data_IF_951257098501
#
_entry.id   IF_951257098501
#
_cell.length_a   1.000
_cell.length_b   1.000
_cell.length_c   1.000
_cell.angle_alpha   90.00
_cell.angle_beta   90.00
_cell.angle_gamma   90.00
#
_symmetry.space_group_name_H-M   'P 1'
#
loop_
_entity.id
_entity.type
_entity.pdbx_description
1 polymer ?
#
# COMPACT_ATOMS: atom_id res chain seq x y z
N UNK A 1 -11.95 -42.04 -4.37
CA UNK A 1 -10.91 -42.30 -5.65
C UNK A 1 -11.02 -40.77 -6.10
N UNK A 2 -12.25 -40.00 -6.76
CA UNK A 2 -11.46 -38.26 -7.31
C UNK A 2 -11.41 -37.57 -6.79
N UNK A 3 -11.76 -37.66 -5.21
CA UNK A 3 -11.32 -36.82 -4.16
C UNK A 3 -9.40 -36.49 -4.14
N UNK A 4 -8.91 -37.43 -3.97
CA UNK A 4 -7.73 -37.78 -3.80
C UNK A 4 -6.75 -37.07 -5.06
N UNK A 5 -7.86 -37.17 -6.24
CA UNK A 5 -6.91 -36.67 -7.83
C UNK A 5 -7.06 -34.93 -7.21
N UNK A 6 -8.04 -34.64 -7.00
CA UNK A 6 -8.94 -33.35 -7.43
C UNK A 6 -8.05 -32.57 -6.80
N UNK A 7 -7.16 -32.97 -5.12
CA UNK A 7 -6.65 -32.61 -4.29
C UNK A 7 -4.94 -32.45 -4.49
N UNK A 8 -4.44 -33.60 -5.11
CA UNK A 8 -3.42 -33.52 -6.06
C UNK A 8 -3.19 -32.63 -7.14
N UNK A 9 -4.12 -32.36 -8.07
CA UNK A 9 -4.03 -31.68 -8.90
C UNK A 9 -4.05 -30.01 -8.50
N UNK A 10 -4.62 -29.77 -7.13
CA UNK A 10 -4.84 -28.23 -6.46
C UNK A 10 -3.21 -27.94 -5.90
N UNK A 11 -2.97 -28.94 -5.29
CA UNK A 11 -0.91 -28.99 -5.04
C UNK A 11 -0.36 -28.63 -5.96
N UNK A 12 -0.44 -28.73 -7.11
CA UNK A 12 0.32 -29.11 -8.38
C UNK A 12 0.26 -27.73 -8.93
N UNK A 13 -0.72 -26.99 -8.54
CA UNK A 13 -1.07 -25.88 -9.06
C UNK A 13 -0.92 -24.83 -8.38
N UNK A 14 -0.69 -24.91 -7.33
CA UNK A 14 -0.53 -24.24 -5.77
C UNK A 14 0.93 -23.85 -5.78
N UNK A 15 1.86 -25.19 -6.20
CA UNK A 15 3.18 -24.92 -6.48
C UNK A 15 3.82 -24.22 -7.46
N UNK A 16 2.88 -24.61 -8.54
CA UNK A 16 3.78 -23.28 -10.00
C UNK A 16 3.58 -22.27 -9.65
N UNK A 17 1.75 -21.58 -9.18
CA UNK A 17 1.78 -20.53 -9.11
C UNK A 17 2.89 -19.56 -7.91
N UNK A 18 3.15 -20.66 -7.07
CA UNK A 18 4.26 -20.20 -6.22
C UNK A 18 5.79 -19.77 -6.74
N UNK A 19 5.96 -20.68 -7.57
CA UNK A 19 7.18 -21.08 -8.30
C UNK A 19 7.18 -19.32 -9.54
N UNK A 20 6.08 -19.30 -10.24
CA UNK A 20 5.86 -18.32 -10.56
C UNK A 20 6.26 -17.04 -10.01
N UNK A 21 5.59 -16.88 -8.67
CA UNK A 21 5.45 -15.50 -7.65
C UNK A 21 6.85 -15.31 -6.90
N UNK A 22 7.88 -16.23 -7.17
CA UNK A 22 9.09 -16.64 -6.68
C UNK A 22 9.82 -15.50 -7.74
N UNK A 23 9.83 -16.25 -9.18
CA UNK A 23 10.29 -16.09 -9.78
C UNK A 23 10.33 -14.01 -10.63
N UNK A 24 8.75 -14.12 -10.40
CA UNK A 24 8.56 -12.62 -10.72
C UNK A 24 9.29 -11.65 -10.00
N UNK A 25 8.92 -11.75 -8.66
CA UNK A 25 9.84 -11.38 -7.38
C UNK A 25 11.15 -11.06 -7.60
N UNK A 26 12.20 -12.46 -8.22
CA UNK A 26 13.29 -12.02 -8.01
C UNK A 26 13.90 -11.24 -9.25
N UNK A 27 12.63 -11.14 -10.30
CA UNK A 27 12.89 -10.53 -11.83
C UNK A 27 12.37 -8.82 -11.13
N UNK A 28 12.32 -8.76 -10.22
CA UNK A 28 11.26 -6.99 -9.83
C UNK A 28 10.23 -6.54 -10.01
N UNK A 29 9.56 -7.73 -9.91
CA UNK A 29 7.94 -7.37 -10.51
C UNK A 29 7.49 -7.07 -8.91
N UNK A 30 6.81 -5.81 -9.34
CA UNK A 30 6.38 -5.26 -8.11
C UNK A 30 4.51 -5.91 -7.86
N UNK A 31 4.34 -6.34 -6.89
CA UNK A 31 3.08 -6.94 -7.09
C UNK A 31 2.25 -5.93 -5.85
N UNK A 32 0.60 -6.25 -6.24
CA UNK A 32 -0.16 -5.09 -5.38
C UNK A 32 -0.34 -4.02 -6.36
N UNK A 33 -1.34 -3.45 -5.03
CA UNK A 33 -2.21 -2.02 -5.78
C UNK A 33 -0.53 -0.99 -5.90
N UNK A 34 -0.46 -0.31 -7.06
CA UNK A 34 0.75 0.76 -7.55
C UNK A 34 0.84 1.50 -6.33
N UNK A 35 2.06 1.98 -6.30
CA UNK A 35 2.11 2.82 -5.22
C UNK A 35 1.85 4.33 -5.41
N UNK A 36 1.59 5.44 -4.17
CA UNK A 36 1.44 6.58 -5.10
C UNK A 36 2.66 7.17 -4.97
N UNK A 37 2.72 8.01 -6.00
CA UNK A 37 4.23 8.71 -6.33
C UNK A 37 4.36 9.76 -5.09
N UNK A 38 5.63 9.44 -4.71
CA UNK A 38 6.05 10.23 -3.34
C UNK A 38 6.02 11.89 -3.45
N UNK A 39 6.24 12.64 -4.42
CA UNK A 39 5.65 13.86 -4.87
C UNK A 39 4.31 14.53 -4.81
N UNK A 40 3.43 13.42 -5.16
CA UNK A 40 1.93 13.57 -4.80
C UNK A 40 1.89 13.67 -3.14
N UNK A 41 2.48 12.54 -2.63
CA UNK A 41 1.87 12.31 -1.08
C UNK A 41 2.37 13.39 -0.54
N UNK A 42 3.90 14.35 -0.79
CA UNK A 42 4.47 15.37 -0.16
C UNK A 42 3.36 16.91 -0.87
N UNK A 43 2.84 16.85 -1.54
CA UNK A 43 2.21 18.08 -2.02
C UNK A 43 0.93 17.98 -1.14
N UNK A 44 0.24 16.62 -0.20
CA UNK A 44 -0.75 16.55 -0.22
C UNK A 44 -1.07 16.64 1.07
N UNK A 45 0.71 16.01 2.10
CA UNK A 45 0.83 15.82 2.80
C UNK A 45 0.98 18.24 3.30
N UNK A 46 1.14 18.41 2.77
CA UNK A 46 1.84 19.67 3.03
C UNK A 46 0.13 20.83 2.96
N UNK A 47 -0.53 20.33 1.49
CA UNK A 47 -2.18 20.83 2.15
C UNK A 47 -2.79 20.65 3.49
N UNK A 48 -2.68 19.19 3.73
CA UNK A 48 -3.61 18.68 5.27
C UNK A 48 -2.47 19.32 6.12
N UNK A 49 -0.98 19.76 6.48
CA UNK A 49 -0.77 20.23 7.69
C UNK A 49 -0.60 21.93 7.78
N UNK A 50 -0.68 22.67 6.22
CA UNK A 50 -1.56 24.10 6.33
C UNK A 50 -2.68 24.03 6.75
N UNK A 51 -3.86 22.90 6.51
CA UNK A 51 -5.08 23.35 6.84
C UNK A 51 -4.77 22.55 9.02
N UNK A 52 -4.26 21.72 9.06
CA UNK A 52 -4.00 21.57 10.33
C UNK A 52 -3.50 23.40 11.09
N UNK A 53 -2.39 24.01 10.98
CA UNK A 53 -2.39 24.74 11.35
C UNK A 53 -2.86 25.91 11.29
N UNK A 54 -4.15 25.66 10.74
CA UNK A 54 -5.43 26.55 10.42
C UNK A 54 -6.92 26.37 11.38
N UNK A 55 -6.15 25.47 12.29
CA UNK A 55 -7.00 24.59 13.23
C UNK A 55 -8.07 23.73 13.06
N UNK A 56 -7.89 23.19 11.37
CA UNK A 56 -8.99 22.23 11.87
C UNK A 56 -8.55 20.55 12.10
N UNK A 57 -9.40 19.81 12.18
CA UNK A 57 -9.23 18.59 13.04
C UNK A 57 -8.64 17.91 11.54
N UNK A 58 -8.04 16.53 12.40
CA UNK A 58 -6.87 15.55 11.30
C UNK A 58 -7.97 15.14 10.58
N UNK A 59 -9.31 14.81 10.91
CA UNK A 59 -10.00 14.08 9.91
C UNK A 59 -10.65 15.16 8.91
N UNK A 60 -10.87 16.18 9.10
CA UNK A 60 -11.45 17.45 8.30
C UNK A 60 -9.96 17.83 6.97
N UNK A 61 -9.04 18.10 7.97
CA UNK A 61 -7.97 17.99 6.88
C UNK A 61 -7.49 16.95 5.83
N UNK A 62 -7.76 15.78 6.37
CA UNK A 62 -7.33 14.33 5.20
C UNK A 62 -8.31 14.61 4.16
N UNK A 63 -9.44 15.06 4.70
CA UNK A 63 -10.51 14.98 3.72
C UNK A 63 -10.66 15.80 2.54
N UNK A 64 -9.89 16.60 2.48
CA UNK A 64 -9.34 17.91 1.74
C UNK A 64 -8.74 17.09 0.38
N UNK A 65 -8.01 16.59 0.79
CA UNK A 65 -6.89 15.66 -0.38
C UNK A 65 -7.72 14.81 -0.37
N UNK A 66 -8.95 14.20 -0.10
CA UNK A 66 -9.27 12.77 -0.27
C UNK A 66 -8.51 11.50 0.79
N UNK A 67 -7.97 12.16 1.87
CA UNK A 67 -7.68 10.83 2.69
C UNK A 67 -8.35 10.76 4.14
N UNK A 68 -8.34 9.47 4.56
CA UNK A 68 -8.84 8.55 5.51
C UNK A 68 -7.74 9.98 6.58
N UNK A 69 -8.41 9.71 8.00
CA UNK A 69 -7.45 10.47 8.49
C UNK A 69 -5.76 9.05 9.19
N UNK A 70 -6.26 7.78 9.24
CA UNK A 70 -5.27 6.67 9.36
C UNK A 70 -4.34 6.98 7.69
N UNK A 71 -4.73 7.29 6.93
CA UNK A 71 -4.13 7.42 5.49
C UNK A 71 -2.72 8.57 5.75
N UNK A 72 -3.38 9.57 6.47
CA UNK A 72 -3.01 10.73 6.64
C UNK A 72 -1.36 10.28 7.79
N UNK A 73 -1.88 9.94 9.12
CA UNK A 73 -0.76 9.43 10.00
C UNK A 73 0.26 8.73 9.43
N UNK A 74 -0.20 7.22 8.64
CA UNK A 74 0.82 6.37 7.82
C UNK A 74 1.69 7.40 7.25
N UNK A 75 1.09 8.01 6.06
CA UNK A 75 1.95 9.14 5.18
C UNK A 75 3.21 9.96 6.29
N UNK A 76 2.32 10.63 7.05
CA UNK A 76 3.25 11.76 8.09
C UNK A 76 4.44 10.83 8.84
N UNK A 77 4.19 9.64 9.65
CA UNK A 77 4.98 8.69 10.09
C UNK A 77 5.98 8.54 9.34
N UNK A 78 6.04 8.04 7.98
CA UNK A 78 6.78 7.36 6.88
C UNK A 78 7.60 8.70 6.62
N UNK A 79 7.36 10.20 6.46
CA UNK A 79 8.20 11.16 5.92
C UNK A 79 9.27 11.51 6.99
N UNK A 80 8.67 11.29 8.84
CA UNK A 80 9.22 11.71 9.73
C UNK A 80 10.25 10.18 9.96
N UNK A 81 10.39 9.39 9.59
CA UNK A 81 11.19 8.23 9.38
C UNK A 81 12.55 8.29 8.41
N UNK A 82 12.14 9.28 7.46
CA UNK A 82 13.39 9.93 6.78
C UNK A 82 13.95 11.09 6.93
N UNK A 83 13.48 12.02 7.62
CA UNK A 83 14.19 13.14 8.14
C UNK A 83 15.16 12.50 9.34
N UNK A 84 15.17 11.63 10.08
CA UNK A 84 15.90 11.21 11.04
C UNK A 84 16.96 10.30 10.55
#
# INVERSE_FOLDING_TARGET
MLATLAEYERELITERVNAGIAAAKASGTQFGRPRVEPAVIAEKLAIVNDARAKGRTATDAAQLVGWSRATFYRHNATVQSQDS
#
